data_IF_175355893985
#
_entry.id   IF_175355893985
#
_cell.length_a   1.000
_cell.length_b   1.000
_cell.length_c   1.000
_cell.angle_alpha   90.00
_cell.angle_beta   90.00
_cell.angle_gamma   90.00
#
_symmetry.space_group_name_H-M   'P 1'
#
loop_
_entity.id
_entity.type
_entity.pdbx_description
1 polymer ?
#
# COMPACT_ATOMS: atom_id res chain seq x y z
N UNK A 1 5.88 -20.90 8.29
CA UNK A 1 6.65 -20.69 6.83
C UNK A 1 5.63 -19.79 6.00
N UNK A 2 5.45 -18.64 5.28
CA UNK A 2 4.38 -18.05 4.41
C UNK A 2 3.91 -18.54 3.77
N UNK A 3 3.11 -19.15 3.17
CA UNK A 3 2.50 -19.93 1.27
C UNK A 3 2.89 -18.87 0.35
N UNK A 4 3.39 -19.55 -0.68
CA UNK A 4 3.90 -18.12 -1.88
C UNK A 4 3.15 -17.86 -1.74
N UNK A 5 1.62 -18.02 -2.06
CA UNK A 5 0.22 -17.08 -2.25
C UNK A 5 -0.16 -16.29 -1.38
N UNK A 6 0.20 -16.50 0.07
CA UNK A 6 0.27 -15.93 1.10
C UNK A 6 1.14 -14.38 1.10
N UNK A 7 2.61 -14.68 0.66
CA UNK A 7 3.24 -13.53 0.64
C UNK A 7 2.87 -12.67 -0.94
N UNK A 8 2.57 -13.27 -1.71
CA UNK A 8 1.86 -12.29 -2.81
C UNK A 8 0.97 -11.74 -2.77
N UNK A 9 -0.04 -11.99 -1.68
CA UNK A 9 -1.03 -11.27 -0.66
C UNK A 9 -0.68 -10.16 0.03
N UNK A 10 0.16 -10.60 0.67
CA UNK A 10 0.69 -9.89 1.57
C UNK A 10 1.57 -8.30 0.87
N UNK A 11 2.12 -8.91 -0.43
CA UNK A 11 2.73 -8.10 -1.09
C UNK A 11 1.67 -7.25 -1.82
N UNK A 12 0.74 -7.32 -2.36
CA UNK A 12 -0.60 -6.80 -2.61
C UNK A 12 -0.87 -5.63 -1.58
N UNK A 13 -1.43 -6.01 -0.42
CA UNK A 13 -1.73 -5.38 0.46
C UNK A 13 -1.00 -3.84 1.21
N UNK A 14 0.77 -4.60 1.39
CA UNK A 14 1.14 -3.37 1.40
C UNK A 14 1.52 -2.41 0.23
N UNK A 15 1.23 -2.40 -1.31
CA UNK A 15 1.43 -1.43 -2.23
C UNK A 15 0.10 -1.06 -1.78
N UNK A 16 -1.27 -1.39 -1.65
CA UNK A 16 -2.14 -1.09 -1.48
C UNK A 16 -2.48 0.26 -0.18
N UNK A 17 -1.91 -0.30 1.34
CA UNK A 17 -1.67 0.13 2.05
C UNK A 17 -0.54 1.55 1.98
N UNK A 18 0.14 1.44 0.89
CA UNK A 18 1.47 2.61 0.80
C UNK A 18 0.55 3.23 -0.33
N UNK A 19 -0.23 2.91 -1.45
CA UNK A 19 -0.91 3.85 -1.94
C UNK A 19 -1.88 4.94 -1.45
N UNK A 20 -2.90 4.43 -0.12
CA UNK A 20 -3.66 5.22 0.54
C UNK A 20 -3.34 6.02 0.96
N UNK A 21 -1.70 5.29 2.32
CA UNK A 21 -1.01 6.86 2.85
C UNK A 21 -0.53 7.80 1.95
N UNK A 22 -0.22 7.57 0.69
CA UNK A 22 0.87 8.51 -0.17
C UNK A 22 -0.59 9.34 -0.50
N UNK A 23 -1.48 8.61 -0.85
CA UNK A 23 -2.48 9.56 -1.39
C UNK A 23 -3.03 10.61 -0.63
N UNK A 24 -3.40 9.80 1.01
CA UNK A 24 -3.24 10.78 2.21
C UNK A 24 -2.86 11.80 2.38
N UNK A 25 -1.58 11.53 2.37
CA UNK A 25 -0.59 12.60 2.74
C UNK A 25 -0.35 13.52 1.47
N UNK A 26 -0.56 13.44 0.29
CA UNK A 26 -1.06 14.16 -0.54
C UNK A 26 -1.96 15.31 -0.35
N UNK A 27 -3.35 14.55 0.10
CA UNK A 27 -4.48 15.50 0.25
C UNK A 27 -4.16 16.28 1.51
N UNK A 28 -3.63 16.29 2.38
CA UNK A 28 -2.97 16.78 3.36
C UNK A 28 -2.08 18.13 3.46
N UNK A 29 -1.23 18.01 2.59
CA UNK A 29 -0.45 18.89 1.79
C UNK A 29 -0.30 19.96 0.85
N UNK A 30 -2.27 19.49 0.37
CA UNK A 30 -2.58 20.13 -0.82
C UNK A 30 -3.50 21.21 -0.87
N UNK A 31 -4.39 21.70 0.95
CA UNK A 31 -4.96 22.30 1.24
C UNK A 31 -4.57 23.74 1.37
N UNK A 32 -3.00 24.03 1.10
CA UNK A 32 -2.15 25.23 0.42
C UNK A 32 -2.25 25.83 -0.82
N UNK A 33 -2.32 25.20 -1.59
CA UNK A 33 -2.62 25.46 -3.16
C UNK A 33 -3.51 25.79 -4.18
N UNK A 34 -3.44 27.04 -4.75
CA UNK A 34 -4.49 27.82 -5.76
C UNK A 34 -5.45 26.47 -6.55
N UNK A 35 -4.90 25.20 -7.36
CA UNK A 35 -5.09 24.41 -7.92
C UNK A 35 -5.64 23.32 -6.90
N UNK A 36 -5.73 23.45 -5.52
CA UNK A 36 -6.03 22.40 -4.51
C UNK A 36 -7.41 21.64 -5.16
N UNK A 37 -8.53 22.32 -5.51
CA UNK A 37 -9.60 21.26 -5.79
C UNK A 37 -9.85 20.76 -6.71
N UNK A 38 -8.73 21.06 -7.69
CA UNK A 38 -9.07 19.50 -9.01
C UNK A 38 -8.24 18.78 -8.36
N UNK A 39 -6.99 19.00 -7.78
CA UNK A 39 -6.13 17.88 -7.31
C UNK A 39 -6.55 16.83 -6.22
N UNK A 40 -7.35 17.78 -5.26
CA UNK A 40 -8.42 17.10 -4.23
C UNK A 40 -9.48 16.21 -4.52
N UNK A 41 -10.46 16.58 -5.50
CA UNK A 41 -11.11 16.04 -6.26
C UNK A 41 -10.41 14.36 -7.64
N UNK A 42 -9.30 14.74 -7.80
CA UNK A 42 -8.67 13.17 -8.09
C UNK A 42 -8.08 12.20 -7.11
N UNK A 43 -7.71 13.06 -6.07
CA UNK A 43 -7.27 11.91 -4.78
C UNK A 43 -8.50 11.58 -4.36
N UNK A 44 -9.02 12.18 -4.03
CA UNK A 44 -10.82 11.85 -3.53
C UNK A 44 -11.11 10.52 -4.57
N UNK A 45 -11.27 10.60 -5.90
CA UNK A 45 -11.74 10.04 -6.50
C UNK A 45 -11.00 8.39 -6.81
N UNK A 46 -9.98 8.36 -7.03
CA UNK A 46 -8.65 7.48 -6.41
C UNK A 46 -8.95 6.96 -5.38
N UNK A 47 -8.99 7.83 -3.83
CA UNK A 47 -9.33 7.03 -2.66
C UNK A 47 -10.85 6.09 -2.74
N UNK A 48 -11.55 6.92 -3.47
CA UNK A 48 -12.75 5.60 -3.60
C UNK A 48 -12.40 4.67 -4.02
N UNK A 49 -11.88 4.69 -5.15
CA UNK A 49 -11.31 2.66 -5.70
C UNK A 49 -10.59 2.37 -5.09
N UNK A 50 -9.36 2.92 -5.10
CA UNK A 50 -8.26 1.61 -3.95
C UNK A 50 -8.78 1.39 -2.41
N UNK A 51 -9.69 2.59 -1.92
CA UNK A 51 -10.22 1.97 -0.59
C UNK A 51 -11.20 0.51 -0.42
N UNK A 52 -11.69 0.22 -1.02
CA UNK A 52 -12.31 -1.09 -0.81
C UNK A 52 -11.03 -1.97 -1.08
N UNK A 53 -10.33 -2.12 -2.23
CA UNK A 53 -9.25 -3.25 -2.65
C UNK A 53 -8.58 -3.39 -1.50
N UNK A 54 -8.02 -2.45 -0.64
CA UNK A 54 -7.25 -2.39 0.48
C UNK A 54 -8.45 -2.83 1.61
N UNK A 55 -9.44 -2.41 1.79
CA UNK A 55 -10.20 -3.29 3.08
C UNK A 55 -10.50 -4.66 3.00
N UNK A 56 -10.89 -4.77 1.28
CA UNK A 56 -10.89 -6.34 1.37
C UNK A 56 -10.22 -7.21 1.44
N UNK A 57 -8.31 -6.84 0.96
CA UNK A 57 -7.17 -7.42 1.18
C UNK A 57 -6.84 -7.49 2.63
N UNK A 58 -6.90 -6.20 3.41
CA UNK A 58 -7.16 -6.11 4.82
C UNK A 58 -7.73 -6.80 5.72
N UNK A 59 -8.72 -7.45 5.58
CA UNK A 59 -10.41 -8.42 5.83
C UNK A 59 -9.35 -9.44 5.71
N UNK A 60 -8.82 -10.12 4.58
CA UNK A 60 -8.64 -11.07 3.67
C UNK A 60 -7.50 -11.76 4.49
N UNK A 61 -5.98 -11.29 4.75
CA UNK A 61 -5.25 -11.33 5.72
C UNK A 61 -5.39 -11.58 6.44
N UNK A 62 -6.71 -10.45 7.93
CA UNK A 62 -7.06 -10.67 9.06
C UNK A 62 -7.43 -12.06 9.48
N UNK A 63 -8.30 -12.71 8.19
CA UNK A 63 -8.66 -13.98 8.48
C UNK A 63 -8.14 -15.24 8.57
N UNK A 64 -7.13 -15.13 7.89
CA UNK A 64 -5.77 -15.82 7.75
C UNK A 64 -4.93 -15.93 8.94
N UNK A 65 -5.19 -14.59 9.91
CA UNK A 65 -4.22 -14.17 11.06
C UNK A 65 -3.07 -13.18 10.78
N UNK A 66 -2.57 -13.01 9.07
CA UNK A 66 -1.78 -12.76 8.77
C UNK A 66 -1.97 -10.97 8.87
N UNK A 67 -1.16 -10.52 9.49
CA UNK A 67 -0.89 -8.85 9.68
C UNK A 67 0.42 -8.38 9.84
N UNK A 68 0.71 -6.75 8.82
CA UNK A 68 1.60 -6.24 8.73
C UNK A 68 1.81 -5.65 9.90
N UNK A 69 2.62 -5.83 11.02
CA UNK A 69 3.10 -5.11 12.44
C UNK A 69 4.25 -3.86 12.38
N UNK A 70 4.82 -3.71 11.77
CA UNK A 70 5.45 -3.07 11.71
C UNK A 70 7.15 -2.88 10.37
N UNK A 71 6.81 -1.30 10.26
CA UNK A 71 8.22 -1.01 8.94
C UNK A 71 9.06 -0.62 10.18
N UNK A 72 10.74 -0.94 9.62
CA UNK A 72 11.70 -0.85 10.23
C UNK A 72 12.50 -0.33 8.80
N UNK A 73 13.48 0.96 9.39
CA UNK A 73 14.26 1.56 8.32
C UNK A 73 15.40 0.91 8.79
N UNK A 74 15.60 0.17 7.47
CA UNK A 74 17.12 -0.25 7.41
C UNK A 74 18.31 0.70 7.00
N UNK A 75 18.23 1.15 5.95
CA UNK A 75 19.43 2.51 5.72
C UNK A 75 18.33 2.83 4.40
N UNK A 76 19.07 3.88 3.61
CA UNK A 76 18.68 4.39 2.54
C UNK A 76 17.95 4.19 1.43
N UNK A 77 18.38 2.72 1.42
CA UNK A 77 18.08 2.08 0.57
C UNK A 77 16.65 1.26 0.32
N UNK A 78 16.95 0.17 1.97
CA UNK A 78 16.23 -1.00 2.28
C UNK A 78 15.24 -0.43 3.93
N UNK A 79 13.98 -0.99 3.34
CA UNK A 79 12.89 -1.04 4.65
C UNK A 79 12.61 -3.05 4.83
N UNK A 80 12.67 -3.02 5.97
CA UNK A 80 11.69 -4.26 6.63
C UNK A 80 10.39 -3.83 7.13
N UNK A 81 10.11 -5.29 6.44
CA UNK A 81 8.46 -5.35 6.48
C UNK A 81 8.20 -6.48 7.88
N UNK A 82 7.58 -6.25 8.84
CA UNK A 82 7.63 -7.44 9.86
C UNK A 82 6.05 -7.69 9.63
N UNK A 83 6.00 -8.76 9.20
CA UNK A 83 4.51 -9.64 8.91
C UNK A 83 4.13 -10.88 9.72
N UNK A 84 3.16 -10.35 10.94
CA UNK A 84 2.91 -11.46 11.52
C UNK A 84 2.15 -12.60 10.94
N UNK A 85 1.96 -14.06 10.99
CA UNK A 85 1.81 -14.98 10.70
C UNK A 85 1.45 -16.26 12.19
N UNK A 86 0.22 -17.07 11.93
CA UNK A 86 0.31 -17.87 13.02
C UNK A 86 0.98 -19.28 12.76
N UNK A 87 1.87 -19.25 11.68
CA UNK A 87 3.40 -19.76 12.29
C UNK A 87 4.20 -19.49 12.63
N UNK A 88 5.04 -18.63 12.10
CA UNK A 88 6.10 -17.97 12.46
C UNK A 88 6.44 -16.67 11.83
N UNK A 89 6.74 -15.38 12.45
CA UNK A 89 6.56 -14.20 11.69
C UNK A 89 7.67 -14.06 11.15
N UNK A 90 7.10 -13.36 9.77
CA UNK A 90 8.30 -13.47 8.90
C UNK A 90 8.53 -11.83 8.23
N UNK A 91 9.84 -11.76 8.21
CA UNK A 91 10.47 -10.05 7.74
C UNK A 91 10.14 -10.04 6.35
N UNK A 92 9.67 -9.14 5.32
CA UNK A 92 10.08 -9.11 4.11
C UNK A 92 10.85 -8.03 3.88
N UNK A 93 11.92 -8.02 3.07
CA UNK A 93 13.13 -6.51 2.87
C UNK A 93 12.65 -6.18 1.49
N UNK A 94 12.59 -4.71 1.21
CA UNK A 94 11.68 -4.05 0.43
C UNK A 94 13.01 -3.13 -0.04
N UNK A 95 13.85 -3.01 -1.33
CA UNK A 95 13.99 -1.96 -2.22
C UNK A 95 13.23 -0.80 -2.02
N UNK A 96 13.43 0.33 -1.54
CA UNK A 96 12.44 1.55 -1.58
C UNK A 96 12.05 2.03 -2.69
N UNK A 97 13.09 2.06 -3.49
CA UNK A 97 12.88 2.55 -4.94
C UNK A 97 11.98 2.18 -5.63
N UNK A 98 12.52 0.41 -5.74
CA UNK A 98 11.30 -0.35 -6.14
C UNK A 98 10.05 -0.56 -5.92
N UNK A 99 9.87 -0.50 -4.22
CA UNK A 99 8.29 -0.54 -4.35
C UNK A 99 7.77 1.18 -4.49
N UNK A 100 8.35 1.98 -4.19
CA UNK A 100 8.01 3.07 -4.88
C UNK A 100 7.65 3.20 -6.41
N UNK A 101 7.86 2.64 -6.78
CA UNK A 101 7.74 3.26 -8.25
C UNK A 101 6.43 1.65 -8.90
N UNK A 102 6.32 0.51 -8.15
CA UNK A 102 4.93 0.16 -7.78
C UNK A 102 4.23 0.57 -7.48
N UNK A 103 4.30 0.95 -6.22
CA UNK A 103 2.77 2.10 -5.78
C UNK A 103 2.73 3.05 -6.84
N UNK A 104 3.70 3.59 -6.99
CA UNK A 104 2.98 5.00 -8.32
C UNK A 104 2.62 4.13 -9.56
N UNK A 105 2.88 2.97 -9.87
CA UNK A 105 2.04 2.65 -11.36
C UNK A 105 0.84 1.35 -11.05
N UNK A 106 0.65 1.30 -9.47
CA UNK A 106 -0.39 1.17 -9.00
C UNK A 106 -1.74 1.95 -9.26
N UNK A 107 -1.25 3.13 -8.36
CA UNK A 107 -2.22 4.16 -8.11
C UNK A 107 -2.03 5.06 -9.81
N UNK A 108 -1.30 4.94 -10.70
CA UNK A 108 -1.79 5.25 -12.27
C UNK A 108 -2.77 4.36 -13.05
N UNK A 109 -2.73 2.98 -12.71
CA UNK A 109 -3.03 1.56 -13.26
C UNK A 109 -4.81 1.94 -12.93
N UNK A 110 -5.04 2.25 -11.38
CA UNK A 110 -6.36 3.09 -11.01
C UNK A 110 -6.92 4.03 -11.68
N UNK A 111 -6.18 4.97 -11.49
CA UNK A 111 -6.02 5.99 -12.49
C UNK A 111 -6.43 6.14 -13.88
N UNK A 112 -6.49 5.21 -14.73
CA UNK A 112 -6.71 5.30 -16.12
C UNK A 112 -8.02 4.24 -16.14
N UNK A 113 -8.61 3.67 -14.86
CA UNK A 113 -9.19 2.57 -14.95
C UNK A 113 -9.11 1.20 -15.52
N UNK A 114 -7.98 1.22 -15.97
CA UNK A 114 -7.14 -0.36 -15.72
C UNK A 114 -7.23 -1.11 -14.76
N UNK A 115 -8.34 -2.06 -14.19
CA UNK A 115 -7.90 -2.57 -12.90
C UNK A 115 -6.81 -4.22 -13.76
N UNK A 116 -5.43 -3.83 -13.46
CA UNK A 116 -4.22 -5.12 -13.51
C UNK A 116 -4.60 -5.90 -13.17
#
# INVERSE_FOLDING_TARGET
>A
MIKPDERRNVHEFILLDMAVKSLQNDYDTLGNLKMAKVYIQIVDDLLKVIRPDYYNKKRMLAKQKIEVVKWIHIDQYFSDVVVKNPGEDVVLRYAKQALKTQVENLIFNYFKGDKS
#
